data_IF_042955931396
#
_entry.id   IF_042955931396
#
_cell.length_a   1.000
_cell.length_b   1.000
_cell.length_c   1.000
_cell.angle_alpha   90.00
_cell.angle_beta   90.00
_cell.angle_gamma   90.00
#
_symmetry.space_group_name_H-M   'P 1'
#
loop_
_entity.id
_entity.type
_entity.pdbx_description
1 polymer ?
#
# COMPACT_ATOMS: atom_id res chain seq x y z
N UNK A 1 -0.31 -14.34 0.06
CA UNK A 1 -0.92 -13.44 -0.39
C UNK A 1 -1.39 -12.47 1.14
N UNK A 2 -1.01 -11.07 0.96
CA UNK A 2 -1.11 -10.13 1.76
C UNK A 2 -1.88 -9.03 1.31
N UNK A 3 -2.78 -9.03 2.14
CA UNK A 3 -3.97 -7.61 1.71
C UNK A 3 -4.13 -6.81 2.03
N UNK A 4 -3.66 -5.70 1.41
CA UNK A 4 -3.14 -4.51 2.34
C UNK A 4 -4.46 -3.63 2.71
N UNK A 5 -5.20 -4.43 3.71
CA UNK A 5 -6.48 -3.91 3.95
C UNK A 5 -5.99 -3.32 5.42
N UNK A 6 -5.36 -3.55 6.10
CA UNK A 6 -5.12 -3.32 7.13
C UNK A 6 -3.31 -2.88 7.66
N UNK A 7 -3.42 -2.14 8.52
CA UNK A 7 -1.97 -1.52 9.05
C UNK A 7 -0.75 -2.89 9.91
N UNK A 8 -2.13 -3.32 10.34
CA UNK A 8 -1.30 -4.71 10.55
C UNK A 8 -0.42 -5.72 9.87
N UNK A 9 -1.07 -6.00 8.68
CA UNK A 9 -0.55 -6.54 7.28
C UNK A 9 0.33 -6.03 6.94
N UNK A 10 0.28 -4.68 6.70
CA UNK A 10 1.60 -3.88 5.84
C UNK A 10 2.96 -3.78 7.04
N UNK A 11 2.65 -4.11 7.81
CA UNK A 11 4.01 -4.18 8.79
C UNK A 11 4.08 -5.58 9.14
N UNK A 12 3.40 -6.64 9.07
CA UNK A 12 3.78 -8.15 9.10
C UNK A 12 4.60 -7.94 7.76
N UNK A 13 4.37 -7.60 6.25
CA UNK A 13 4.72 -7.87 5.24
C UNK A 13 6.30 -6.68 5.29
N UNK A 14 6.13 -5.82 5.91
CA UNK A 14 7.25 -5.20 6.09
C UNK A 14 8.53 -6.11 6.80
N UNK A 15 8.04 -6.66 8.25
CA UNK A 15 9.07 -7.63 8.85
C UNK A 15 9.56 -8.45 8.15
N UNK A 16 8.89 -9.42 6.90
CA UNK A 16 8.98 -10.30 6.26
C UNK A 16 9.88 -10.09 5.05
N UNK A 17 10.06 -8.72 4.30
CA UNK A 17 11.24 -8.01 3.10
C UNK A 17 12.27 -8.04 4.10
N UNK A 18 12.06 -7.48 5.35
CA UNK A 18 13.10 -7.32 6.42
C UNK A 18 14.24 -8.29 6.50
N UNK A 19 13.39 -9.29 7.17
CA UNK A 19 13.73 -10.69 7.00
C UNK A 19 14.63 -11.84 6.31
N UNK A 20 13.78 -11.83 4.89
CA UNK A 20 14.08 -12.33 3.83
C UNK A 20 15.19 -11.55 2.69
N UNK A 21 15.07 -9.91 2.43
CA UNK A 21 16.02 -9.49 1.59
C UNK A 21 16.92 -8.18 2.19
N UNK A 22 16.82 -8.01 3.88
CA UNK A 22 17.63 -7.35 4.73
C UNK A 22 17.16 -6.13 4.01
N UNK A 23 17.38 -5.62 2.74
CA UNK A 23 16.56 -4.17 2.39
C UNK A 23 16.06 -3.86 1.38
N UNK A 24 15.35 -2.57 1.32
CA UNK A 24 14.44 -1.92 -0.20
C UNK A 24 14.85 -0.86 -0.72
N UNK A 25 14.86 -1.23 -2.33
CA UNK A 25 16.20 0.17 -2.99
C UNK A 25 14.55 0.40 -3.35
N UNK A 26 13.25 -0.09 -4.29
CA UNK A 26 12.85 0.23 -5.08
C UNK A 26 11.19 -0.21 -4.29
N UNK A 27 10.35 0.70 -3.68
CA UNK A 27 8.57 0.88 -3.66
C UNK A 27 8.16 1.25 -4.02
N UNK A 28 7.02 -0.02 -5.25
CA UNK A 28 5.62 0.48 -6.13
C UNK A 28 4.47 0.28 -5.65
N UNK A 29 3.95 1.34 -4.80
CA UNK A 29 2.66 1.10 -4.81
C UNK A 29 1.80 1.67 -5.95
N UNK A 30 1.06 0.04 -6.09
CA UNK A 30 0.28 -0.17 -7.06
C UNK A 30 -1.05 -0.21 -7.28
N UNK A 31 -1.23 -0.31 -5.67
CA UNK A 31 -2.75 -0.72 -4.97
C UNK A 31 -3.74 -0.46 -5.75
N UNK A 32 -4.32 -0.96 -7.08
CA UNK A 32 -5.78 0.12 -7.45
C UNK A 32 -6.66 -0.94 -7.75
N UNK A 33 -7.46 -1.13 -6.47
CA UNK A 33 -8.90 -2.02 -6.70
C UNK A 33 -9.86 -1.31 -7.39
N UNK A 34 -10.01 -2.03 -8.23
CA UNK A 34 -11.64 -1.91 -10.02
C UNK A 34 -12.57 -2.71 -9.02
N UNK A 35 -14.10 -2.06 -8.46
CA UNK A 35 -14.94 -2.55 -8.73
C UNK A 35 -15.98 -2.76 -9.97
N UNK A 36 -16.43 -3.84 -10.48
CA UNK A 36 -17.33 -3.84 -11.42
C UNK A 36 -18.62 -3.61 -11.20
N UNK A 37 -18.70 -2.95 -9.37
CA UNK A 37 -20.15 -2.93 -9.55
C UNK A 37 -20.32 -1.42 -9.39
N UNK A 38 -19.19 -0.26 -9.06
CA UNK A 38 -19.27 0.86 -9.65
C UNK A 38 -19.20 1.69 -10.49
N UNK A 39 -20.59 1.47 -11.24
CA UNK A 39 -20.86 1.94 -12.60
C UNK A 39 -21.04 3.46 -12.17
N UNK A 40 -20.20 4.54 -12.67
CA UNK A 40 -20.50 5.56 -12.96
C UNK A 40 -22.24 6.50 -12.85
N UNK A 41 -22.97 5.64 -13.58
CA UNK A 41 -24.29 5.89 -14.04
C UNK A 41 -24.75 5.25 -12.90
N UNK A 42 -24.59 4.18 -12.30
CA UNK A 42 -25.73 3.65 -11.96
C UNK A 42 -25.00 2.49 -10.60
N UNK A 43 -23.84 3.11 -10.37
CA UNK A 43 -22.96 2.52 -9.05
C UNK A 43 -23.78 2.95 -7.49
N UNK A 44 -24.05 2.50 -6.37
CA UNK A 44 -24.48 2.57 -5.32
C UNK A 44 -23.21 3.11 -4.97
N UNK A 45 -23.51 4.71 -4.06
CA UNK A 45 -22.61 5.21 -3.53
C UNK A 45 -21.66 4.42 -2.18
N UNK A 46 -22.12 3.54 -1.94
CA UNK A 46 -21.47 2.64 -1.15
C UNK A 46 -20.38 1.40 -1.29
N UNK A 47 -20.43 1.29 -2.91
CA UNK A 47 -19.69 0.51 -3.89
C UNK A 47 -18.85 1.08 -4.28
N UNK A 48 -18.73 3.23 -4.41
CA UNK A 48 -17.91 4.18 -4.83
C UNK A 48 -17.04 4.05 -3.65
N UNK A 49 -17.40 3.97 -1.78
CA UNK A 49 -16.58 4.23 -0.67
C UNK A 49 -15.72 2.83 -0.67
N UNK A 50 -16.65 1.68 -0.83
CA UNK A 50 -15.93 0.76 -0.62
C UNK A 50 -14.36 0.65 -1.50
N UNK A 51 -14.71 1.23 -3.20
CA UNK A 51 -13.58 1.19 -3.95
C UNK A 51 -12.74 2.25 -3.18
N UNK A 52 -13.00 3.87 -2.72
CA UNK A 52 -12.21 4.41 -2.23
C UNK A 52 -11.61 3.90 -0.85
N UNK A 53 -12.13 3.35 0.07
CA UNK A 53 -12.11 3.25 1.53
C UNK A 53 -12.09 1.50 1.43
N UNK A 54 -10.65 1.33 1.46
CA UNK A 54 -11.03 -0.10 1.72
C UNK A 54 -10.89 -0.10 2.76
N UNK A 55 -11.97 -1.53 2.80
CA UNK A 55 -13.04 -1.35 4.62
C UNK A 55 -12.11 -1.27 6.05
N UNK A 56 -10.46 -1.47 6.17
CA UNK A 56 -9.85 -1.19 7.40
C UNK A 56 -8.82 -0.08 7.30
N UNK A 57 -8.76 0.11 5.88
CA UNK A 57 -7.37 1.41 6.07
C UNK A 57 -7.54 2.10 4.72
N UNK A 58 -8.22 3.66 4.66
CA UNK A 58 -8.31 4.63 3.60
C UNK A 58 -6.90 4.38 2.80
N UNK A 59 -7.12 4.69 0.96
CA UNK A 59 -6.35 4.22 0.60
C UNK A 59 -4.97 5.10 0.42
N UNK A 60 -5.45 6.34 0.59
CA UNK A 60 -4.01 7.16 1.02
C UNK A 60 -3.28 7.04 2.25
N UNK A 61 -3.96 6.24 3.07
CA UNK A 61 -3.34 6.19 4.00
C UNK A 61 -2.21 4.98 4.34
N UNK A 62 -2.66 4.14 3.58
CA UNK A 62 -2.27 2.77 3.53
C UNK A 62 -0.75 3.35 2.45
N UNK A 63 -0.89 4.42 1.17
CA UNK A 63 0.40 4.46 0.23
C UNK A 63 1.06 5.31 1.60
N UNK A 64 0.76 5.92 2.08
CA UNK A 64 1.38 6.55 3.49
C UNK A 64 2.31 5.78 4.49
N UNK A 65 1.60 4.93 4.75
CA UNK A 65 2.25 3.89 5.90
C UNK A 65 3.16 2.75 5.16
N UNK A 66 3.05 2.58 3.76
CA UNK A 66 3.66 2.03 2.78
C UNK A 66 5.06 2.54 3.00
N UNK A 67 5.07 4.06 2.48
CA UNK A 67 5.95 5.09 2.30
C UNK A 67 6.61 5.02 3.27
N UNK A 68 6.30 5.22 4.69
CA UNK A 68 6.72 5.08 5.53
C UNK A 68 7.70 4.54 6.38
N UNK A 69 7.31 3.06 5.90
CA UNK A 69 7.67 1.46 6.48
C UNK A 69 8.96 1.36 5.50
N UNK A 70 8.68 2.09 4.22
CA UNK A 70 9.66 1.84 3.09
C UNK A 70 10.96 2.92 3.14
N UNK A 71 10.67 3.61 3.85
CA UNK A 71 11.79 4.72 4.19
C UNK A 71 12.69 4.28 5.20
N UNK A 72 12.17 4.31 5.99
CA UNK A 72 13.04 3.47 7.77
C UNK A 72 13.29 2.70 6.88
N UNK A 73 13.35 1.36 6.07
CA UNK A 73 13.89 0.47 5.88
C UNK A 73 15.18 0.25 4.76
N UNK A 74 14.85 1.67 4.17
CA UNK A 74 16.25 2.41 2.82
C UNK A 74 17.26 2.80 4.24
N UNK A 75 16.75 3.32 4.57
CA UNK A 75 17.49 4.41 5.84
C UNK A 75 18.45 3.25 6.71
N UNK A 76 17.52 2.33 7.52
CA UNK A 76 18.45 1.03 8.05
C UNK A 76 19.45 0.35 7.49
N UNK A 77 19.51 0.28 6.07
CA UNK A 77 20.25 -0.30 4.76
C UNK A 77 21.07 1.17 4.11
N UNK A 78 21.65 2.12 4.56
CA UNK A 78 22.19 3.14 4.00
C UNK A 78 22.07 3.32 2.71
N UNK A 79 20.87 3.13 2.10
CA UNK A 79 20.11 3.25 0.65
C UNK A 79 19.93 4.65 0.87
N UNK A 80 20.55 5.54 -0.06
CA UNK A 80 20.93 6.65 -0.42
C UNK A 80 19.70 7.22 -1.74
N UNK A 81 19.78 6.40 -2.88
CA UNK A 81 19.25 6.63 -4.03
C UNK A 81 17.71 5.41 -3.81
N UNK A 82 17.02 5.40 -3.37
CA UNK A 82 15.98 4.39 -3.35
C UNK A 82 14.84 5.31 -3.85
N UNK A 83 14.28 4.58 -4.28
CA UNK A 83 13.17 4.80 -4.97
C UNK A 83 11.79 4.58 -4.86
N UNK A 84 10.61 5.42 -4.82
CA UNK A 84 8.87 5.54 -4.06
C UNK A 84 8.09 5.59 -5.31
N UNK A 85 7.78 4.99 -5.82
CA UNK A 85 6.96 5.19 -7.49
C UNK A 85 5.01 4.87 -6.56
N UNK A 86 4.69 5.63 -6.91
CA UNK A 86 2.70 5.94 -6.53
C UNK A 86 2.22 5.49 -8.15
N UNK A 87 1.80 4.48 -8.34
CA UNK A 87 0.82 4.57 -9.35
C UNK A 87 -0.38 5.10 -9.14
N UNK A 88 -1.22 6.05 -9.68
CA UNK A 88 -1.96 6.50 -9.70
C UNK A 88 -3.34 6.52 -10.39
#
# INVERSE_FOLDING_TARGET
RSEMQNEADIAEMFAKLRSEFGCLDILVNNAGVGSDSASMLSGETSDWREMLEVNNCPRGVAVAICSREGVKLMWECDINDGHIINMS
#
